data_IF_335735715432
#
_entry.id   IF_335735715432
#
_cell.length_a   1.000
_cell.length_b   1.000
_cell.length_c   1.000
_cell.angle_alpha   90.00
_cell.angle_beta   90.00
_cell.angle_gamma   90.00
#
_symmetry.space_group_name_H-M   'P 1'
#
loop_
_entity.id
_entity.type
_entity.pdbx_description
1 polymer ?
#
# COMPACT_ATOMS: atom_id res chain seq x y z
N UNK A 1 -8.49 7.11 -52.12
CA UNK A 1 -7.78 7.44 -51.48
C UNK A 1 -7.85 7.70 -50.42
N UNK A 2 -8.27 6.43 -48.89
CA UNK A 2 -9.31 7.52 -48.26
C UNK A 2 -9.78 6.31 -46.64
N UNK A 3 -8.61 5.20 -46.52
CA UNK A 3 -9.67 4.51 -45.84
C UNK A 3 -8.60 4.31 -45.03
N UNK A 4 -7.34 4.92 -44.58
CA UNK A 4 -6.06 3.97 -43.92
C UNK A 4 -5.47 5.18 -42.82
N UNK A 5 -6.88 6.13 -42.25
CA UNK A 5 -6.42 7.05 -41.32
C UNK A 5 -6.90 6.74 -40.58
N UNK A 6 -8.29 5.87 -40.54
CA UNK A 6 -9.27 5.55 -38.74
C UNK A 6 -8.72 4.35 -38.08
N UNK A 7 -7.81 3.48 -38.98
CA UNK A 7 -7.33 2.46 -37.96
C UNK A 7 -5.72 2.67 -37.08
N UNK A 8 -5.18 3.45 -37.75
CA UNK A 8 -4.06 4.11 -36.68
C UNK A 8 -4.80 4.73 -35.24
N UNK A 9 -5.69 5.50 -35.18
CA UNK A 9 -6.18 6.26 -34.15
C UNK A 9 -6.96 5.52 -33.15
N UNK A 10 -7.93 4.28 -33.67
CA UNK A 10 -8.25 3.33 -33.00
C UNK A 10 -7.11 2.57 -31.92
N UNK A 11 -6.01 2.20 -32.62
CA UNK A 11 -5.31 1.70 -31.91
C UNK A 11 -4.58 2.46 -30.80
N UNK A 12 -4.08 3.56 -31.02
CA UNK A 12 -4.02 4.55 -29.91
C UNK A 12 -4.65 4.70 -29.11
N UNK A 13 -6.27 4.81 -29.18
CA UNK A 13 -7.06 5.13 -28.48
C UNK A 13 -7.08 3.41 -27.21
N UNK A 14 -7.25 2.24 -27.84
CA UNK A 14 -6.78 0.96 -27.19
C UNK A 14 -5.83 1.11 -26.57
N UNK A 15 -4.42 1.44 -26.90
CA UNK A 15 -3.63 1.72 -26.08
C UNK A 15 -3.25 2.48 -24.92
N UNK A 16 -3.56 3.84 -25.13
CA UNK A 16 -4.08 4.14 -23.77
C UNK A 16 -4.95 3.71 -22.80
N UNK A 17 -6.34 3.28 -23.33
CA UNK A 17 -7.51 2.38 -22.51
C UNK A 17 -6.61 1.56 -21.38
N UNK A 18 -5.53 0.29 -22.31
CA UNK A 18 -4.75 -0.47 -21.73
C UNK A 18 -3.70 -0.10 -20.54
N UNK A 19 -3.35 1.03 -20.87
CA UNK A 19 -2.73 1.47 -19.54
C UNK A 19 -2.97 1.97 -18.40
N UNK A 20 -4.05 2.46 -18.34
CA UNK A 20 -4.82 2.56 -17.11
C UNK A 20 -4.80 1.20 -16.27
N UNK A 21 -5.31 0.44 -16.61
CA UNK A 21 -5.34 -0.77 -15.79
C UNK A 21 -4.47 -1.73 -15.34
N UNK A 22 -3.14 -1.13 -15.35
CA UNK A 22 -1.82 -1.81 -14.93
C UNK A 22 -1.69 -1.26 -13.48
N UNK A 23 -2.25 -0.47 -13.33
CA UNK A 23 -1.70 0.80 -11.89
C UNK A 23 -2.76 1.06 -10.62
N UNK A 24 -3.45 -0.42 -10.57
CA UNK A 24 -4.46 -0.36 -9.43
C UNK A 24 -3.85 -1.53 -8.30
N UNK A 25 -3.82 -1.48 -7.32
CA UNK A 25 -3.67 -2.71 -6.11
C UNK A 25 -4.47 -4.28 -6.72
N UNK A 26 -3.61 -5.32 -6.61
CA UNK A 26 -3.93 -6.29 -6.92
C UNK A 26 -4.54 -7.41 -6.55
N UNK A 27 -5.87 -7.36 -7.42
CA UNK A 27 -7.31 -8.08 -7.14
C UNK A 27 -7.23 -9.00 -6.67
N UNK A 28 -5.96 -10.12 -6.93
CA UNK A 28 -5.83 -11.45 -6.84
C UNK A 28 -5.73 -12.03 -5.00
N UNK A 29 -4.93 -10.66 -4.58
CA UNK A 29 -5.00 -10.38 -2.88
C UNK A 29 -6.37 -10.76 -2.27
N UNK A 30 -7.07 -9.87 -2.93
CA UNK A 30 -8.99 -9.52 -2.09
C UNK A 30 -9.88 -10.98 -2.91
N UNK A 31 -9.29 -11.73 -3.50
CA UNK A 31 -10.00 -13.16 -3.68
C UNK A 31 -9.30 -14.25 -2.89
N UNK A 32 -8.28 -14.17 -2.39
CA UNK A 32 -7.78 -14.85 -1.42
C UNK A 32 -8.02 -14.85 -0.04
N UNK A 33 -8.52 -13.66 0.32
CA UNK A 33 -9.14 -12.85 1.36
C UNK A 33 -10.27 -13.88 1.73
N UNK A 34 -11.45 -13.29 0.53
CA UNK A 34 -12.20 -13.70 0.55
C UNK A 34 -12.47 -15.37 0.74
N UNK A 35 -11.85 -15.99 0.22
CA UNK A 35 -11.57 -17.27 0.15
C UNK A 35 -11.72 -18.25 1.48
N UNK A 36 -10.72 -17.24 2.37
CA UNK A 36 -10.23 -17.44 3.87
C UNK A 36 -10.73 -16.91 4.65
N UNK A 37 -12.41 -16.36 4.60
CA UNK A 37 -13.35 -15.55 5.01
C UNK A 37 -12.75 -14.63 5.94
N UNK A 38 -12.14 -13.86 5.39
CA UNK A 38 -11.35 -12.31 5.59
C UNK A 38 -12.78 -11.82 5.48
N UNK A 39 -13.40 -10.96 6.07
CA UNK A 39 -14.29 -9.42 5.76
C UNK A 39 -13.25 -8.58 5.12
N UNK A 40 -12.87 -8.62 3.65
CA UNK A 40 -12.25 -7.57 2.95
C UNK A 40 -12.67 -6.19 3.50
N UNK A 41 -12.70 -5.64 4.61
CA UNK A 41 -12.66 -4.27 5.07
C UNK A 41 -11.82 -3.06 4.28
N UNK A 42 -12.39 -2.99 3.45
CA UNK A 42 -11.29 -1.75 2.38
C UNK A 42 -10.39 -1.01 3.18
N UNK A 43 -9.81 -1.20 4.43
CA UNK A 43 -9.70 -0.44 5.33
C UNK A 43 -7.95 -0.15 4.30
N UNK A 44 -7.15 -1.06 3.51
CA UNK A 44 -6.45 -0.57 2.79
C UNK A 44 -6.29 -0.01 1.81
N UNK A 45 -7.51 0.46 1.03
CA UNK A 45 -7.48 1.28 0.40
C UNK A 45 -7.17 3.39 0.57
N UNK A 46 -7.85 3.23 1.77
CA UNK A 46 -7.15 4.53 2.23
C UNK A 46 -5.64 4.53 2.67
N UNK A 47 -4.79 3.77 3.15
CA UNK A 47 -3.79 3.78 3.87
C UNK A 47 -2.35 3.38 2.51
N UNK A 48 -3.26 2.67 1.20
CA UNK A 48 -2.68 2.73 0.09
C UNK A 48 -2.20 3.78 -0.60
N UNK A 49 -3.00 4.47 -0.69
CA UNK A 49 -3.38 6.17 -1.49
C UNK A 49 -2.63 7.03 -0.44
N UNK A 50 -2.56 7.09 1.20
CA UNK A 50 -1.64 8.03 1.69
C UNK A 50 -0.41 7.19 1.69
N UNK A 51 -0.37 5.42 1.17
CA UNK A 51 1.12 5.71 1.07
C UNK A 51 1.67 6.32 -0.08
N UNK A 52 1.30 5.84 -1.11
CA UNK A 52 1.57 7.28 -2.21
C UNK A 52 2.11 8.10 -2.36
N UNK A 53 0.97 8.97 -1.54
CA UNK A 53 1.62 10.53 -1.83
C UNK A 53 2.40 10.91 -0.55
N UNK A 54 2.65 10.12 0.29
CA UNK A 54 3.60 10.09 1.24
C UNK A 54 5.28 10.58 0.96
N UNK A 55 5.68 11.47 1.75
CA UNK A 55 7.14 11.50 1.50
C UNK A 55 7.84 11.50 2.85
N UNK A 56 8.94 10.25 2.26
CA UNK A 56 9.96 9.71 3.79
C UNK A 56 10.91 10.60 3.91
N UNK A 57 10.19 11.13 5.47
CA UNK A 57 11.35 11.98 6.37
C UNK A 57 11.99 11.41 7.38
N UNK A 58 12.00 10.25 6.94
CA UNK A 58 13.36 8.97 7.89
C UNK A 58 12.88 9.16 9.75
N UNK A 59 12.06 9.93 10.06
CA UNK A 59 11.58 10.38 10.91
C UNK A 59 10.79 8.82 11.97
N UNK A 60 11.45 8.68 13.07
CA UNK A 60 11.06 7.06 13.40
C UNK A 60 10.02 7.24 14.51
N UNK A 61 8.52 6.31 14.04
CA UNK A 61 7.44 6.60 14.81
C UNK A 61 7.10 5.37 15.65
N UNK A 62 6.02 4.98 16.59
CA UNK A 62 5.54 4.21 16.72
C UNK A 62 3.89 4.09 16.27
N UNK A 63 3.58 2.78 16.05
CA UNK A 63 2.42 2.69 15.84
C UNK A 63 1.73 1.56 16.96
N UNK A 64 0.19 1.65 16.87
CA UNK A 64 -0.68 1.02 18.03
C UNK A 64 -1.66 0.25 17.17
N UNK A 65 -1.86 -0.82 17.36
CA UNK A 65 -2.97 -1.56 17.12
C UNK A 65 -4.06 -1.61 17.75
N UNK A 66 -5.35 -1.91 16.98
CA UNK A 66 -6.64 -1.89 17.95
C UNK A 66 -6.72 -2.95 19.30
N UNK A 67 -5.69 -3.83 19.13
CA UNK A 67 -5.26 -5.20 20.16
C UNK A 67 -4.33 -4.35 21.18
N UNK A 68 -3.91 -3.30 21.11
CA UNK A 68 -2.82 -2.70 21.84
C UNK A 68 -1.49 -2.78 21.36
N UNK A 69 -1.37 -3.81 20.74
CA UNK A 69 0.13 -3.90 20.23
C UNK A 69 0.74 -3.15 19.58
N UNK A 70 2.29 -2.33 20.04
CA UNK A 70 2.74 -1.90 19.76
C UNK A 70 3.64 -1.80 18.81
N UNK A 71 4.08 -1.17 17.72
CA UNK A 71 4.77 -1.45 16.36
C UNK A 71 5.90 -0.41 16.25
N UNK A 72 6.96 -0.55 15.94
CA UNK A 72 7.86 0.46 15.55
C UNK A 72 8.04 0.71 13.75
N UNK A 73 8.00 1.88 13.62
CA UNK A 73 7.94 2.34 12.02
C UNK A 73 9.18 3.01 11.83
N UNK A 74 10.41 3.17 10.60
CA UNK A 74 11.30 4.22 10.40
C UNK A 74 10.51 5.75 10.03
N UNK A 75 9.14 5.55 9.54
CA UNK A 75 8.47 6.80 9.15
C UNK A 75 6.98 6.42 9.23
N UNK A 76 5.92 7.58 9.29
CA UNK A 76 4.52 7.67 8.59
C UNK A 76 4.39 6.95 7.58
N UNK A 77 5.28 6.89 6.49
CA UNK A 77 5.09 6.32 5.19
C UNK A 77 4.53 4.78 5.23
N UNK A 78 5.82 4.44 6.35
CA UNK A 78 6.15 2.91 6.44
C UNK A 78 5.21 2.45 7.01
N UNK A 79 4.45 3.49 8.02
CA UNK A 79 3.19 2.89 8.57
C UNK A 79 2.03 2.56 7.89
N UNK A 80 2.18 3.34 6.69
CA UNK A 80 0.86 3.45 6.05
C UNK A 80 1.32 2.53 4.85
N UNK A 81 1.92 1.99 4.17
CA UNK A 81 2.53 0.81 4.01
C UNK A 81 2.23 -0.56 4.36
N UNK A 82 2.58 -0.34 5.24
CA UNK A 82 2.41 -1.33 6.55
C UNK A 82 0.69 -1.91 6.92
N UNK A 83 0.31 -1.13 6.98
CA UNK A 83 -1.18 -0.95 6.98
C UNK A 83 -1.98 -1.25 5.79
N UNK A 84 -1.56 -1.14 4.57
CA UNK A 84 -2.23 -1.52 3.18
C UNK A 84 -1.97 -2.30 2.95
N UNK A 85 -0.56 -3.03 2.58
CA UNK A 85 0.06 -4.72 2.55
C UNK A 85 -0.58 -5.30 3.80
N UNK A 86 -0.19 -4.99 4.37
CA UNK A 86 -0.94 -6.46 5.62
C UNK A 86 -2.38 -6.50 6.08
N UNK A 87 -3.21 -5.55 5.76
CA UNK A 87 -4.48 -4.91 6.12
C UNK A 87 -4.77 -4.92 7.19
N UNK A 88 -3.91 -3.73 7.84
CA UNK A 88 -3.65 -3.38 9.49
C UNK A 88 -4.27 -1.92 9.55
N UNK A 89 -4.33 -1.51 10.90
CA UNK A 89 -4.84 -0.40 10.94
C UNK A 89 -3.93 0.41 12.35
N UNK A 90 -3.25 0.42 12.27
CA UNK A 90 -2.22 0.71 13.42
C UNK A 90 -2.05 2.73 12.97
N UNK A 91 -2.00 2.91 14.21
CA UNK A 91 -2.53 4.06 14.23
C UNK A 91 -1.19 5.02 15.00
N UNK A 92 -0.64 5.98 14.71
CA UNK A 92 0.56 6.45 15.51
C UNK A 92 0.43 6.98 16.71
N UNK A 93 1.37 6.57 17.42
CA UNK A 93 1.48 6.69 19.23
C UNK A 93 2.60 7.14 19.77
N UNK A 94 2.97 7.91 20.97
CA UNK A 94 4.18 8.02 21.67
C UNK A 94 4.45 6.14 21.71
N UNK A 95 6.32 6.59 20.90
CA UNK A 95 6.58 5.57 21.49
C UNK A 95 7.09 5.51 22.83
N UNK A 96 6.93 3.90 23.09
CA UNK A 96 7.35 3.53 24.64
C UNK A 96 8.88 4.05 25.38
N UNK A 97 8.76 4.41 26.49
CA UNK A 97 9.88 4.72 26.64
C UNK A 97 10.93 3.54 26.80
N UNK A 98 10.49 2.17 26.93
CA UNK A 98 11.45 0.82 26.78
C UNK A 98 11.23 0.52 25.80
N UNK A 99 12.10 0.13 24.76
CA UNK A 99 12.18 0.01 23.21
C UNK A 99 12.16 -1.81 23.56
N UNK A 100 12.39 -2.49 24.73
CA UNK A 100 12.12 -3.64 24.61
C UNK A 100 11.16 -4.07 24.06
N UNK A 101 10.05 -3.53 24.25
CA UNK A 101 8.63 -3.88 24.00
C UNK A 101 8.15 -3.65 22.55
N UNK A 102 8.87 -2.88 21.60
CA UNK A 102 8.53 -2.94 20.25
C UNK A 102 8.69 -3.48 19.70
N UNK A 103 7.91 -4.52 19.20
CA UNK A 103 7.84 -5.36 17.89
C UNK A 103 8.39 -4.31 16.39
N UNK A 104 9.58 -4.41 15.87
CA UNK A 104 9.70 -3.28 15.20
C UNK A 104 9.26 -4.20 13.88
N UNK A 105 9.08 -3.26 13.05
CA UNK A 105 8.12 -3.91 11.68
C UNK A 105 9.12 -4.28 10.54
N UNK A 106 10.17 -5.29 10.15
CA UNK A 106 10.90 -5.77 9.87
C UNK A 106 10.07 -5.87 8.05
N UNK A 107 10.64 -4.66 7.58
CA UNK A 107 9.99 -4.92 5.92
C UNK A 107 10.00 -6.42 5.55
N UNK A 108 8.85 -7.10 5.27
CA UNK A 108 9.42 -7.59 3.70
C UNK A 108 10.59 -7.60 3.32
N UNK A 109 11.54 -7.63 2.94
CA UNK A 109 12.49 -7.43 1.84
C UNK A 109 12.21 -7.57 0.27
N UNK A 110 11.56 -6.56 -0.05
CA UNK A 110 11.20 -5.71 -1.07
C UNK A 110 11.77 -5.01 -1.23
N UNK A 111 12.82 -4.66 -1.90
CA UNK A 111 13.83 -3.44 -2.20
C UNK A 111 13.30 -3.12 -3.70
N UNK A 112 11.85 -2.68 -3.85
CA UNK A 112 11.37 -1.89 -5.09
C UNK A 112 11.56 -0.72 -5.02
N UNK A 113 11.61 0.09 -3.89
CA UNK A 113 11.89 1.57 -3.76
C UNK A 113 13.22 1.95 -2.68
N UNK A 114 14.37 1.14 -3.24
CA UNK A 114 15.26 1.60 -2.44
C UNK A 114 16.52 1.82 -3.61
N UNK A 115 15.82 3.47 -4.11
CA UNK A 115 17.08 3.72 -5.31
C UNK A 115 16.40 5.17 -4.78
#
# INVERSE_FOLDING_TARGET
>A
MGFRKNLSASFLVLFIICDSMAHGPPQDRDNEDIAMGRKVKKMGAKWCSMAKVCNHDRIPICGISHAGDVMGFRDLCDMFDFNCIRRRNYKQTACPEDKSILTVSRRPTNSYYDD
#
